data_IF_507177225197
#
_entry.id   IF_507177225197
#
_cell.length_a   1.000
_cell.length_b   1.000
_cell.length_c   1.000
_cell.angle_alpha   90.00
_cell.angle_beta   90.00
_cell.angle_gamma   90.00
#
_symmetry.space_group_name_H-M   'P 1'
#
loop_
_entity.id
_entity.type
_entity.pdbx_description
1 polymer ?
#
# COMPACT_ATOMS: atom_id res chain seq x y z
N UNK A 1 -0.96 16.60 -8.77
CA UNK A 1 -0.94 14.94 -8.75
C UNK A 1 -0.83 14.57 -7.52
N UNK A 2 -1.79 13.69 -7.03
CA UNK A 2 -1.58 13.54 -5.59
C UNK A 2 -0.82 12.58 -5.13
N UNK A 3 0.00 11.51 -5.69
CA UNK A 3 0.98 11.19 -5.97
C UNK A 3 2.47 11.60 -5.44
N UNK A 4 2.68 12.43 -4.17
CA UNK A 4 3.95 13.16 -4.34
C UNK A 4 5.31 12.40 -4.25
N UNK A 5 4.99 10.97 -4.31
CA UNK A 5 6.57 10.28 -4.56
C UNK A 5 6.36 8.80 -4.57
N UNK A 6 7.57 8.19 -4.53
CA UNK A 6 7.62 6.60 -4.64
C UNK A 6 8.37 6.33 -3.45
N UNK A 7 8.06 5.58 -2.55
CA UNK A 7 9.23 5.09 -2.09
C UNK A 7 9.90 3.23 -2.33
N UNK A 8 10.92 2.95 -2.16
CA UNK A 8 11.37 1.48 -2.43
C UNK A 8 11.19 0.90 -0.74
N UNK A 9 11.40 0.00 -0.68
CA UNK A 9 11.03 -0.97 0.80
C UNK A 9 12.98 -1.06 0.64
N UNK A 10 13.93 -0.69 2.25
CA UNK A 10 15.04 -0.69 2.09
C UNK A 10 15.85 -1.93 1.93
N UNK A 11 14.55 -3.14 1.84
CA UNK A 11 15.39 -4.86 1.94
C UNK A 11 14.11 -4.95 1.05
N UNK A 12 13.98 -5.02 -0.71
CA UNK A 12 13.00 -5.40 -0.94
C UNK A 12 13.03 -7.28 -0.85
N UNK A 13 13.70 -7.64 -1.09
CA UNK A 13 14.07 -9.33 -1.08
C UNK A 13 13.47 -9.79 0.40
N UNK A 14 14.16 -9.13 1.37
CA UNK A 14 13.70 -9.57 2.97
C UNK A 14 12.00 -9.11 3.04
N UNK A 15 11.68 -7.73 2.44
CA UNK A 15 9.98 -7.90 3.09
C UNK A 15 9.68 -8.97 1.73
N UNK A 16 9.69 -9.20 0.97
CA UNK A 16 9.53 -9.98 -0.03
C UNK A 16 9.08 -11.50 0.18
N UNK A 17 10.31 -12.10 1.05
CA UNK A 17 10.03 -13.43 1.96
C UNK A 17 9.39 -13.22 2.81
N UNK A 18 9.38 -12.10 3.78
CA UNK A 18 8.45 -11.86 4.83
C UNK A 18 6.92 -12.32 4.52
N UNK A 19 6.64 -11.60 3.39
CA UNK A 19 5.29 -11.41 3.11
C UNK A 19 4.38 -12.26 1.84
N UNK A 20 5.48 -13.71 1.51
CA UNK A 20 4.71 -14.50 0.49
C UNK A 20 4.42 -15.56 1.07
N UNK A 21 3.82 -15.90 2.85
CA UNK A 21 3.46 -16.25 3.18
C UNK A 21 2.68 -16.61 4.85
N UNK A 22 2.60 -15.20 4.77
CA UNK A 22 2.18 -14.81 6.78
C UNK A 22 0.61 -14.43 6.33
N UNK A 23 -0.01 -14.18 7.35
CA UNK A 23 -1.42 -13.83 8.31
C UNK A 23 -1.61 -12.37 7.68
N UNK A 24 -2.49 -11.98 7.32
CA UNK A 24 -2.24 -10.60 7.53
C UNK A 24 -1.99 -9.86 7.95
N UNK A 25 -1.75 -9.37 9.49
CA UNK A 25 -1.39 -8.96 10.73
C UNK A 25 0.25 -8.94 10.41
N UNK A 26 0.78 -10.51 10.78
CA UNK A 26 2.14 -10.43 9.80
C UNK A 26 2.99 -9.43 8.76
N UNK A 27 2.04 -9.48 7.53
CA UNK A 27 2.42 -8.60 6.36
C UNK A 27 2.05 -7.63 6.78
N UNK A 28 1.20 -6.88 7.46
CA UNK A 28 0.92 -5.45 8.19
C UNK A 28 2.38 -4.87 8.75
N UNK A 29 2.59 -5.79 9.75
CA UNK A 29 3.69 -5.60 10.76
C UNK A 29 5.33 -5.58 9.80
N UNK A 30 5.81 -6.55 8.71
CA UNK A 30 6.86 -6.82 7.80
C UNK A 30 7.00 -5.13 7.03
N UNK A 31 5.60 -4.64 6.57
CA UNK A 31 5.74 -3.64 6.10
C UNK A 31 5.99 -2.26 6.68
N UNK A 32 5.00 -2.77 7.63
CA UNK A 32 5.35 -1.25 8.55
C UNK A 32 6.91 -0.86 9.26
N UNK A 33 7.38 -1.92 9.53
CA UNK A 33 8.63 -2.12 10.15
C UNK A 33 9.52 -1.73 9.32
N UNK A 34 9.51 -2.15 8.12
CA UNK A 34 10.52 -1.54 6.64
C UNK A 34 10.03 -0.06 6.33
N UNK A 35 9.11 0.38 6.61
CA UNK A 35 9.21 1.89 6.32
C UNK A 35 9.02 3.04 7.88
N UNK A 36 9.19 2.30 8.54
CA UNK A 36 9.64 2.99 10.11
C UNK A 36 8.40 3.61 10.77
N UNK A 37 6.96 2.72 10.21
CA UNK A 37 5.60 3.93 10.55
C UNK A 37 5.06 2.74 11.81
N UNK A 38 4.54 3.33 12.41
CA UNK A 38 3.59 2.78 13.45
C UNK A 38 2.13 1.87 13.16
N UNK A 39 1.52 2.31 11.97
CA UNK A 39 0.64 1.51 11.93
C UNK A 39 0.78 1.40 10.69
N UNK A 40 -0.55 0.24 9.99
CA UNK A 40 -0.42 -0.57 9.05
C UNK A 40 -1.34 -1.19 8.53
N UNK A 41 -2.65 -1.17 7.84
CA UNK A 41 -3.55 -1.99 7.60
C UNK A 41 -3.70 -1.92 6.37
N UNK A 42 -3.80 -3.52 6.37
CA UNK A 42 -3.86 -4.73 4.74
C UNK A 42 -5.33 -4.32 4.45
N UNK A 43 -5.12 -4.14 2.90
CA UNK A 43 -6.27 -4.02 2.58
C UNK A 43 -6.55 -5.11 0.94
N UNK A 44 -7.59 -5.54 0.73
CA UNK A 44 -7.61 -6.69 -0.90
C UNK A 44 -8.88 -6.52 -1.15
N UNK A 45 -8.64 -6.40 -2.31
CA UNK A 45 -9.87 -6.38 -3.44
C UNK A 45 -9.70 -7.68 -4.17
N UNK A 46 -10.60 -8.98 -3.81
CA UNK A 46 -10.30 -9.95 -4.42
C UNK A 46 -11.20 -10.04 -5.87
N UNK A 47 -12.43 -10.06 -5.77
CA UNK A 47 -13.33 -9.89 -6.70
C UNK A 47 -13.63 -8.62 -7.33
N UNK A 48 -13.27 -7.74 -6.87
CA UNK A 48 -14.27 -6.28 -7.85
C UNK A 48 -13.26 -4.95 -7.28
N UNK A 49 -13.70 -4.16 -7.94
CA UNK A 49 -12.87 -3.06 -7.34
C UNK A 49 -13.44 -2.54 -6.06
N UNK A 50 -12.36 -2.35 -4.86
CA UNK A 50 -13.01 -1.85 -3.79
C UNK A 50 -12.38 -0.17 -3.57
N UNK A 51 -12.82 0.93 -2.89
CA UNK A 51 -12.95 2.03 -2.84
C UNK A 51 -11.78 2.18 -1.70
N UNK A 52 -11.08 2.86 -1.30
CA UNK A 52 -10.94 2.35 0.16
C UNK A 52 -10.65 4.04 0.64
N UNK A 53 -11.36 4.45 1.79
CA UNK A 53 -10.80 6.02 2.41
C UNK A 53 -9.30 6.09 3.07
N UNK A 54 -9.00 7.17 2.89
CA UNK A 54 -7.45 7.35 3.00
C UNK A 54 -7.70 8.87 3.76
N UNK A 55 -7.92 8.92 5.08
CA UNK A 55 -8.51 10.26 5.54
C UNK A 55 -6.96 11.26 6.15
N UNK A 56 -6.14 10.89 6.18
CA UNK A 56 -4.64 11.41 6.76
C UNK A 56 -3.66 11.24 5.45
N UNK A 57 -2.30 11.98 5.33
CA UNK A 57 -1.41 11.77 4.04
C UNK A 57 -0.72 10.47 4.77
N UNK A 58 -0.46 9.38 3.87
CA UNK A 58 -0.60 7.92 4.15
C UNK A 58 1.09 7.64 2.65
N UNK A 59 1.21 6.32 3.48
CA UNK A 59 2.13 5.59 2.10
C UNK A 59 1.17 4.54 2.34
N UNK A 60 0.76 4.07 0.37
CA UNK A 60 0.34 3.27 -0.06
C UNK A 60 0.94 2.26 -0.84
N UNK A 61 1.37 0.96 0.28
CA UNK A 61 2.35 -0.42 -0.26
C UNK A 61 1.74 -1.23 -1.40
N UNK A 62 1.92 -1.06 -2.32
CA UNK A 62 1.58 -2.06 -3.10
C UNK A 62 2.03 -3.45 -3.31
N UNK A 63 1.36 -4.85 -3.04
CA UNK A 63 1.82 -5.84 -2.85
C UNK A 63 1.45 -6.60 -4.65
N UNK A 64 0.24 -6.67 -4.38
CA UNK A 64 -0.03 -6.82 -6.22
C UNK A 64 -1.22 -6.04 -6.82
N UNK A 65 -1.01 -6.31 -7.80
CA UNK A 65 -2.38 -5.29 -8.45
C UNK A 65 -1.69 -4.44 -8.86
N UNK A 66 -3.27 -3.29 -8.92
CA UNK A 66 -3.21 -1.77 -9.00
C UNK A 66 -4.31 -1.00 -8.22
N UNK A 67 -4.13 -0.05 -8.16
CA UNK A 67 -4.93 1.10 -7.56
C UNK A 67 -4.84 2.31 -8.36
N UNK A 68 -6.17 2.91 -8.41
CA UNK A 68 -5.75 4.61 -8.56
C UNK A 68 -5.58 6.10 -7.74
N UNK A 69 -5.28 6.64 -7.85
CA UNK A 69 -5.67 7.72 -6.78
C UNK A 69 -5.60 9.15 -7.78
N UNK A 70 -6.59 10.03 -7.53
CA UNK A 70 -6.27 11.27 -8.13
C UNK A 70 -5.98 11.11 -9.90
N UNK A 71 -6.55 10.08 -10.77
CA UNK A 71 -6.40 10.19 -11.80
C UNK A 71 -5.10 9.44 -12.19
N UNK A 72 -4.51 9.03 -11.05
CA UNK A 72 -2.94 8.36 -11.78
C UNK A 72 -3.51 6.40 -11.00
N UNK A 73 -2.84 6.05 -11.94
CA UNK A 73 -2.55 4.70 -11.77
C UNK A 73 -1.34 4.05 -11.28
N UNK A 74 -1.10 3.01 -10.16
CA UNK A 74 0.13 2.90 -9.58
C UNK A 74 -0.03 1.49 -9.83
N UNK A 75 0.79 0.71 -10.56
CA UNK A 75 0.84 -0.78 -11.08
C UNK A 75 2.06 -1.01 -10.66
N UNK A 76 3.16 -0.69 -10.04
CA UNK A 76 4.63 -0.88 -9.83
C UNK A 76 5.03 -1.62 -8.23
N UNK A 77 4.59 -3.15 -8.28
CA UNK A 77 4.55 -3.88 -7.15
C UNK A 77 5.53 -3.66 -5.93
N UNK A 78 5.20 -4.02 -5.10
CA UNK A 78 6.28 -3.74 -4.05
C UNK A 78 6.96 -2.67 -3.70
N UNK A 79 6.04 -1.64 -4.02
CA UNK A 79 6.82 0.34 -4.04
C UNK A 79 5.72 0.76 -3.53
N UNK A 80 6.02 1.62 -2.49
CA UNK A 80 4.97 2.55 -1.35
C UNK A 80 5.03 3.86 -2.36
N UNK A 81 3.46 3.99 -2.17
CA UNK A 81 3.05 5.73 -3.03
C UNK A 81 2.86 6.66 -1.78
N UNK A 82 3.83 8.06 -1.53
CA UNK A 82 3.22 8.45 -0.51
C UNK A 82 1.82 9.83 -0.86
N UNK A 83 1.06 9.27 -0.49
CA UNK A 83 -0.21 10.27 -0.72
C UNK A 83 -0.67 11.16 0.23
N UNK A 84 -0.49 12.53 0.01
CA UNK A 84 -0.97 13.50 0.72
C UNK A 84 -1.95 13.87 0.53
N UNK A 85 -2.82 14.68 -0.91
CA UNK A 85 -3.96 15.08 -1.27
C UNK A 85 -5.18 14.25 -1.59
N UNK A 86 -5.67 13.48 -1.18
CA UNK A 86 -6.75 12.24 -1.85
C UNK A 86 -7.20 12.38 -0.71
N UNK A 87 -8.67 12.03 -0.87
CA UNK A 87 -9.32 10.72 0.08
C UNK A 87 -10.14 9.81 0.05
N UNK A 88 -9.55 9.25 -1.18
CA UNK A 88 -9.82 7.80 -1.17
C UNK A 88 -8.78 7.25 -2.50
N UNK A 89 -8.17 5.88 -2.32
CA UNK A 89 -7.66 5.38 -3.21
C UNK A 89 -8.72 4.00 -3.86
N UNK A 90 -8.81 3.49 -5.53
CA UNK A 90 -9.73 2.43 -5.64
C UNK A 90 -8.44 1.21 -5.79
N UNK A 91 -8.71 0.72 -5.13
CA UNK A 91 -8.05 -0.80 -5.73
C UNK A 91 -8.98 -1.41 -6.90
N UNK A 92 -8.13 -2.37 -7.69
CA UNK A 92 -8.95 -2.51 -8.55
C UNK A 92 -8.70 -4.58 -8.29
N UNK A 93 -9.64 -5.14 -8.41
CA UNK A 93 -9.91 -6.72 -8.74
C UNK A 93 -8.54 -7.38 -8.47
N UNK A 94 -8.38 -7.98 -7.69
CA UNK A 94 -6.85 -8.51 -7.20
C UNK A 94 -5.63 -8.42 -7.13
N UNK A 95 -6.48 -6.91 -6.45
CA UNK A 95 -5.06 -5.98 -5.76
C UNK A 95 -4.99 -6.41 -4.12
N UNK A 96 -4.00 -6.23 -3.71
CA UNK A 96 -3.77 -5.93 -1.96
C UNK A 96 -2.64 -5.08 -1.73
N UNK A 97 -2.58 -4.43 -1.18
CA UNK A 97 -2.06 -3.20 -0.41
C UNK A 97 -1.87 -3.19 1.32
N UNK A 98 -1.05 -2.70 1.51
CA UNK A 98 -0.99 -1.66 3.18
C UNK A 98 -0.63 -0.41 2.70
N UNK A 99 -1.82 0.18 3.68
CA UNK A 99 -2.29 1.37 3.70
C UNK A 99 -1.43 1.82 5.69
N UNK A 100 -0.47 2.94 5.53
CA UNK A 100 0.17 3.24 6.79
C UNK A 100 0.21 4.90 6.66
N UNK A 101 -0.54 5.39 7.81
CA UNK A 101 -0.92 6.69 7.77
C UNK A 101 0.61 7.09 8.44
N UNK A 102 0.70 8.66 8.19
CA UNK A 102 2.33 8.94 8.55
C UNK A 102 2.06 9.83 9.74
N UNK A 103 1.35 10.08 10.42
CA UNK A 103 0.75 10.52 12.10
C UNK A 103 0.83 9.52 12.86
#
# INVERSE_FOLDING_TARGET
>A
MPVFGKREPADKRGLYERIRGPSKEEVETAVRENFGLKEGRYVEARHSDQQESIQTPCVVFLIIGKFDVGGETCDEAYKGYTITDESAIKLWAHSAVVVMPLT
#
